data_IF_385153481757
#
_entry.id   IF_385153481757
#
_cell.length_a   1.000
_cell.length_b   1.000
_cell.length_c   1.000
_cell.angle_alpha   90.00
_cell.angle_beta   90.00
_cell.angle_gamma   90.00
#
_symmetry.space_group_name_H-M   'P 1'
#
loop_
_entity.id
_entity.type
_entity.pdbx_description
1 polymer ?
#
# COMPACT_ATOMS: atom_id res chain seq x y z
N UNK A 1 -9.76 14.75 -2.79
CA UNK A 1 -9.47 13.36 -2.42
C UNK A 1 -8.98 12.03 -3.43
N UNK A 2 -9.69 12.26 -4.62
CA UNK A 2 -9.86 11.34 -5.37
C UNK A 2 -8.41 11.20 -6.45
N UNK A 3 -8.02 12.28 -6.40
CA UNK A 3 -6.71 12.72 -7.09
C UNK A 3 -5.68 11.67 -6.81
N UNK A 4 -5.69 12.35 -5.31
CA UNK A 4 -4.20 11.15 -4.65
C UNK A 4 -4.60 9.66 -5.16
N UNK A 5 -5.80 8.90 -4.94
CA UNK A 5 -6.52 7.92 -4.79
C UNK A 5 -5.85 7.02 -6.25
N UNK A 6 -5.94 7.96 -7.12
CA UNK A 6 -5.24 7.05 -8.57
C UNK A 6 -3.72 6.73 -9.00
N UNK A 7 -3.27 7.66 -7.97
CA UNK A 7 -1.98 7.17 -7.83
C UNK A 7 -1.59 6.25 -7.40
N UNK A 8 -2.38 5.93 -6.39
CA UNK A 8 -2.18 4.87 -5.08
C UNK A 8 -2.66 3.27 -6.15
N UNK A 9 -3.68 3.65 -7.21
CA UNK A 9 -4.36 2.78 -7.59
C UNK A 9 -3.34 2.09 -8.53
N UNK A 10 -2.79 2.61 -9.44
CA UNK A 10 -2.02 2.09 -10.92
C UNK A 10 -0.55 2.95 -10.71
N UNK A 11 -0.37 3.44 -9.29
CA UNK A 11 0.94 3.91 -9.62
C UNK A 11 1.43 5.23 -10.19
N UNK A 12 2.68 5.25 -10.16
CA UNK A 12 3.05 6.59 -11.14
C UNK A 12 3.56 6.14 -12.66
N UNK A 13 2.28 5.36 -13.41
CA UNK A 13 2.46 4.72 -14.37
C UNK A 13 3.18 6.16 -15.36
N UNK A 14 3.72 5.84 -16.50
CA UNK A 14 3.83 6.77 -17.73
C UNK A 14 2.73 6.55 -18.64
N UNK A 15 2.35 7.53 -18.98
CA UNK A 15 0.87 7.87 -19.41
C UNK A 15 1.01 8.88 -20.13
N UNK A 16 0.74 8.52 -21.67
CA UNK A 16 0.43 10.04 -23.11
C UNK A 16 -0.20 9.34 -23.93
N UNK A 17 -1.38 9.95 -24.71
CA UNK A 17 -1.20 11.75 -23.97
C UNK A 17 -2.01 11.87 -22.79
N UNK A 18 -2.81 11.02 -22.39
CA UNK A 18 -4.01 11.37 -21.11
C UNK A 18 -3.15 10.65 -20.13
N UNK A 19 -3.19 11.50 -18.66
CA UNK A 19 -3.15 11.16 -17.89
C UNK A 19 -3.48 10.26 -17.18
N UNK A 20 -3.20 9.40 -16.11
CA UNK A 20 -4.09 8.32 -15.22
C UNK A 20 -5.52 9.12 -14.72
N UNK A 21 -5.04 10.10 -14.16
CA UNK A 21 -6.27 11.29 -13.71
C UNK A 21 -7.29 11.44 -14.77
N UNK A 22 -7.35 11.28 -15.98
CA UNK A 22 -7.92 11.66 -17.05
C UNK A 22 -8.56 10.89 -17.37
N UNK A 23 -8.24 9.77 -17.60
CA UNK A 23 -8.82 8.25 -18.10
C UNK A 23 -9.64 7.59 -17.01
N UNK A 24 -9.17 7.49 -15.67
CA UNK A 24 -9.45 6.35 -14.63
C UNK A 24 -11.17 7.42 -14.07
N UNK A 25 -12.15 6.75 -13.99
CA UNK A 25 -13.40 7.07 -13.72
C UNK A 25 -13.46 5.96 -12.00
N UNK A 26 -13.46 6.94 -10.73
CA UNK A 26 -13.71 6.22 -9.72
C UNK A 26 -14.56 6.16 -8.59
N UNK A 27 -15.25 5.02 -8.45
CA UNK A 27 -16.79 4.81 -7.58
C UNK A 27 -15.99 3.86 -6.18
N UNK A 28 -16.59 4.66 -5.11
CA UNK A 28 -16.29 4.20 -3.70
C UNK A 28 -17.76 2.93 -3.93
N UNK A 29 -17.33 1.86 -3.86
CA UNK A 29 -19.14 0.81 -3.95
C UNK A 29 -19.32 0.04 -2.53
N UNK A 30 -18.36 0.04 -1.38
CA UNK A 30 -18.11 -0.08 -0.05
C UNK A 30 -17.46 0.59 0.94
N UNK A 31 -18.15 0.93 1.94
CA UNK A 31 -17.43 1.65 2.57
C UNK A 31 -17.46 0.53 4.16
N UNK A 32 -16.80 0.26 5.22
CA UNK A 32 -16.89 -0.57 6.52
C UNK A 32 -15.56 -0.24 6.87
N UNK A 33 -16.22 0.23 8.48
CA UNK A 33 -15.80 0.78 9.38
C UNK A 33 -15.32 -0.59 10.64
N UNK A 34 -13.84 -0.38 10.33
CA UNK A 34 -13.28 -1.58 11.62
C UNK A 34 -12.88 -0.62 12.70
N UNK A 35 -13.42 -1.55 13.94
CA UNK A 35 -13.11 -0.47 15.45
C UNK A 35 -11.46 -0.96 15.69
N UNK A 36 -10.72 -0.61 15.92
CA UNK A 36 -9.68 -0.92 16.71
C UNK A 36 -9.00 0.54 17.98
N UNK A 37 -8.14 -0.40 18.86
CA UNK A 37 -7.64 0.39 19.85
C UNK A 37 -6.23 0.92 19.38
N UNK A 38 -5.80 2.27 19.25
CA UNK A 38 -4.45 3.14 19.47
C UNK A 38 -4.54 2.85 20.65
N UNK A 39 -2.77 2.63 21.17
CA UNK A 39 -2.40 2.35 22.20
C UNK A 39 -0.78 3.25 22.46
N UNK A 40 -1.22 4.18 22.54
CA UNK A 40 0.11 5.00 23.11
C UNK A 40 0.81 4.37 24.58
N UNK A 41 2.07 4.08 24.42
CA UNK A 41 2.96 3.52 25.50
C UNK A 41 4.28 4.36 25.94
N UNK A 42 5.02 4.64 26.90
CA UNK A 42 6.46 4.14 27.04
C UNK A 42 6.75 3.30 28.24
N UNK A 43 8.15 2.65 27.53
CA UNK A 43 8.97 1.63 28.26
C UNK A 43 10.41 1.86 28.76
N UNK A 44 10.81 1.99 29.90
CA UNK A 44 11.82 2.04 30.02
C UNK A 44 12.28 1.17 31.11
N UNK A 45 13.53 0.48 30.31
CA UNK A 45 14.31 -1.07 31.14
C UNK A 45 15.87 -0.92 30.89
N UNK A 46 16.35 -1.03 31.89
CA UNK A 46 17.70 -1.60 31.55
C UNK A 46 17.92 -3.35 31.87
N UNK A 47 18.23 -3.77 31.61
CA UNK A 47 18.91 -5.22 31.68
C UNK A 47 20.12 -5.58 32.03
N UNK A 48 20.79 -5.93 33.13
CA UNK A 48 21.74 -6.11 33.69
C UNK A 48 21.97 -7.39 33.78
N UNK A 49 23.26 -7.45 34.49
CA UNK A 49 24.09 -8.61 34.99
C UNK A 49 25.20 -8.61 35.59
N UNK A 50 25.88 -9.14 36.35
CA UNK A 50 26.97 -8.96 37.08
C UNK A 50 28.02 -7.85 36.11
N UNK A 51 28.15 -7.80 35.20
CA UNK A 51 28.99 -7.23 33.84
C UNK A 51 28.39 -5.85 34.25
N UNK A 52 27.45 -5.85 34.46
CA UNK A 52 26.86 -4.29 33.99
C UNK A 52 25.45 -4.43 33.19
N UNK A 53 25.19 -3.15 32.84
CA UNK A 53 23.76 -3.08 31.45
C UNK A 53 24.34 -4.06 30.18
N UNK A 54 23.56 -4.50 29.71
CA UNK A 54 23.44 -5.77 28.54
C UNK A 54 22.87 -5.55 27.44
N UNK A 55 21.77 -4.62 28.01
CA UNK A 55 20.66 -4.16 26.91
C UNK A 55 19.79 -2.95 27.76
N UNK A 56 19.33 -1.95 26.96
CA UNK A 56 18.80 -0.94 27.78
C UNK A 56 17.21 -0.82 26.56
N UNK A 57 16.28 -0.17 26.80
CA UNK A 57 15.34 0.10 26.28
C UNK A 57 14.81 1.11 26.64
N UNK A 58 14.65 2.49 26.01
CA UNK A 58 14.19 3.72 26.68
C UNK A 58 13.07 4.21 25.42
N UNK A 59 11.53 4.46 25.87
CA UNK A 59 10.87 4.60 24.30
C UNK A 59 9.58 5.45 25.15
N UNK A 60 9.62 6.42 24.89
CA UNK A 60 8.85 7.28 25.39
C UNK A 60 7.41 7.97 25.06
N UNK A 61 7.47 7.37 23.13
CA UNK A 61 6.44 7.49 22.81
C UNK A 61 5.61 6.41 21.47
N UNK A 62 5.90 5.18 22.08
CA UNK A 62 5.74 4.03 21.72
C UNK A 62 4.16 3.93 21.27
N UNK A 63 3.84 3.32 20.10
CA UNK A 63 2.80 3.55 19.44
C UNK A 63 2.70 1.87 19.06
N UNK A 64 1.30 1.37 19.07
CA UNK A 64 0.25 -0.13 18.35
C UNK A 64 -1.26 0.29 18.14
N UNK A 65 -1.59 -0.32 17.06
CA UNK A 65 -2.66 -0.71 16.94
C UNK A 65 -3.01 -1.95 16.95
N UNK A 66 -4.45 -2.35 17.62
CA UNK A 66 -5.07 -3.62 17.79
C UNK A 66 -6.47 -3.62 17.35
N UNK A 67 -7.01 -4.53 16.82
CA UNK A 67 -8.36 -4.63 16.31
C UNK A 67 -8.94 -5.17 17.88
N UNK A 68 -10.29 -3.82 17.58
CA UNK A 68 -11.08 -3.77 18.61
C UNK A 68 -12.21 -4.86 18.66
N UNK A 69 -11.87 -6.05 17.69
CA UNK A 69 -12.97 -7.32 17.40
C UNK A 69 -12.34 -8.74 18.41
N UNK A 70 -10.84 -8.56 17.74
CA UNK A 70 -10.41 -10.01 18.32
C UNK A 70 -9.00 -9.42 19.33
N UNK A 71 -8.68 -8.35 19.24
CA UNK A 71 -7.81 -8.05 19.83
C UNK A 71 -6.08 -8.31 19.03
N UNK A 72 -6.19 -8.68 17.71
CA UNK A 72 -5.13 -8.76 16.55
C UNK A 72 -4.48 -7.78 16.67
N UNK A 73 -2.90 -7.67 16.61
CA UNK A 73 -2.49 -6.35 16.04
C UNK A 73 -2.75 -5.92 14.81
N UNK A 74 -2.59 -4.83 14.63
CA UNK A 74 -3.06 -4.10 13.34
C UNK A 74 -1.79 -3.75 12.45
N UNK A 75 -1.56 -3.79 11.25
CA UNK A 75 -0.60 -3.15 10.58
C UNK A 75 0.15 -2.21 10.81
N UNK A 76 1.28 -1.47 11.69
CA UNK A 76 2.16 -0.32 12.04
C UNK A 76 1.60 0.46 11.07
N UNK A 77 1.56 0.40 9.68
CA UNK A 77 1.86 1.30 8.78
C UNK A 77 0.17 2.22 8.67
N UNK A 78 -0.83 1.44 9.69
CA UNK A 78 -1.97 2.44 9.61
C UNK A 78 -1.90 3.23 10.52
N UNK A 79 -1.08 3.24 11.73
CA UNK A 79 -1.17 4.43 12.70
C UNK A 79 -1.02 6.24 12.46
N UNK A 80 -0.27 5.74 11.49
CA UNK A 80 -0.31 7.20 10.62
C UNK A 80 -2.00 7.41 10.44
N UNK A 81 -2.97 6.73 9.76
CA UNK A 81 -4.49 6.92 9.79
C UNK A 81 -4.73 7.57 11.19
N UNK A 82 -4.25 7.06 12.48
CA UNK A 82 -5.15 7.25 13.81
C UNK A 82 -4.21 8.62 14.59
N UNK A 83 -3.55 9.17 14.12
CA UNK A 83 -2.63 10.13 14.59
C UNK A 83 -3.59 11.58 15.48
N UNK A 84 -3.17 12.02 16.62
CA UNK A 84 -4.25 12.46 17.30
C UNK A 84 -5.12 14.01 16.23
N UNK A 85 -4.05 14.67 15.53
CA UNK A 85 -4.95 15.42 13.95
C UNK A 85 -5.99 15.15 13.30
N UNK A 86 -5.55 13.69 13.23
CA UNK A 86 -6.76 13.19 12.58
C UNK A 86 -8.07 12.66 12.86
N UNK A 87 -8.14 12.49 14.51
CA UNK A 87 -8.98 12.16 15.41
C UNK A 87 -10.08 13.04 15.27
N UNK A 88 -9.74 14.50 14.80
CA UNK A 88 -10.77 15.68 15.07
C UNK A 88 -11.62 15.22 14.44
N UNK A 89 -11.84 14.56 13.19
CA UNK A 89 -12.76 14.64 12.10
C UNK A 89 -14.18 13.58 12.59
N UNK A 90 -15.38 14.41 12.94
CA UNK A 90 -16.92 13.65 12.67
C UNK A 90 -16.91 13.50 11.32
N UNK A 91 -16.65 12.27 11.04
CA UNK A 91 -17.05 12.01 10.08
C UNK A 91 -18.52 10.66 10.03
N UNK A 92 -19.19 11.70 9.98
CA UNK A 92 -20.61 10.34 10.18
C UNK A 92 -20.80 9.72 8.74
N UNK A 93 -20.87 8.35 8.76
CA UNK A 93 -21.28 7.62 7.51
C UNK A 93 -22.49 7.95 7.21
N UNK A 94 -23.17 7.90 5.76
CA UNK A 94 -24.50 7.59 5.25
C UNK A 94 -25.04 6.65 6.17
N UNK A 95 -26.44 6.66 6.77
CA UNK A 95 -27.55 5.66 7.63
C UNK A 95 -26.83 4.40 7.12
N UNK A 96 -27.27 4.22 5.95
CA UNK A 96 -27.38 2.94 5.14
C UNK A 96 -26.06 2.05 4.79
N UNK A 97 -24.87 2.60 4.89
CA UNK A 97 -23.54 2.06 4.57
C UNK A 97 -23.09 1.70 5.71
N UNK A 98 -22.98 1.90 7.05
CA UNK A 98 -22.43 1.33 8.18
C UNK A 98 -22.20 0.24 8.40
N UNK A 99 -21.67 -0.52 8.02
CA UNK A 99 -21.19 -2.15 8.56
C UNK A 99 -21.37 -2.43 10.11
N UNK A 100 -21.61 -3.41 10.63
CA UNK A 100 -22.03 -3.24 11.93
C UNK A 100 -21.21 -4.25 12.95
N UNK A 101 -19.90 -3.80 12.29
CA UNK A 101 -18.70 -3.76 13.38
C UNK A 101 -18.86 -3.47 14.37
N UNK A 102 -19.01 -3.52 15.91
CA UNK A 102 -19.72 -2.81 17.35
C UNK A 102 -18.39 -3.55 18.05
N UNK A 103 -17.32 -2.64 19.09
CA UNK A 103 -16.28 -3.35 19.75
C UNK A 103 -16.66 -4.50 20.65
N UNK A 104 -15.64 -5.88 19.90
CA UNK A 104 -16.28 -6.80 20.89
C UNK A 104 -14.94 -7.28 22.45
N UNK A 105 -14.06 -6.70 22.64
CA UNK A 105 -12.86 -6.18 23.55
C UNK A 105 -13.34 -4.78 23.77
N UNK A 106 -13.40 -5.07 25.90
CA UNK A 106 -13.50 -3.65 26.47
C UNK A 106 -12.22 -3.33 26.49
N UNK A 107 -12.44 -1.88 27.16
CA UNK A 107 -11.39 -1.42 27.40
C UNK A 107 -9.98 -1.95 28.49
N UNK A 108 -10.33 -2.65 29.39
CA UNK A 108 -9.29 -3.46 30.46
C UNK A 108 -8.25 -4.64 29.50
N UNK A 109 -9.40 -5.09 28.68
CA UNK A 109 -9.30 -6.71 27.72
C UNK A 109 -8.59 -5.85 27.05
N UNK A 110 -8.63 -4.70 26.25
CA UNK A 110 -7.52 -4.19 25.09
C UNK A 110 -6.08 -3.52 25.90
N UNK A 111 -6.15 -3.33 27.07
CA UNK A 111 -5.19 -3.07 27.75
C UNK A 111 -4.28 -4.18 28.15
N UNK A 112 -5.04 -5.24 28.40
CA UNK A 112 -4.15 -6.37 28.99
C UNK A 112 -3.63 -7.12 27.67
N UNK A 113 -4.27 -6.61 26.61
CA UNK A 113 -3.56 -7.46 25.18
C UNK A 113 -2.73 -6.74 24.48
N UNK A 114 -2.65 -5.09 24.84
CA UNK A 114 -1.61 -4.50 24.13
C UNK A 114 -0.39 -4.38 24.88
N UNK A 115 -0.66 -4.34 26.38
CA UNK A 115 1.32 -4.79 27.22
C UNK A 115 1.30 -5.86 26.94
N UNK A 116 0.80 -6.91 26.64
CA UNK A 116 1.13 -8.82 25.68
C UNK A 116 2.22 -8.22 24.82
N UNK A 117 1.49 -7.39 23.55
CA UNK A 117 2.46 -6.66 22.46
C UNK A 117 3.41 -6.34 22.48
N UNK A 118 3.08 -5.26 23.54
CA UNK A 118 4.63 -4.48 24.06
C UNK A 118 5.69 -4.66 24.29
N UNK A 119 5.36 -5.81 25.64
CA UNK A 119 6.28 -6.96 25.77
C UNK A 119 7.28 -7.68 24.91
N UNK A 120 6.65 -8.31 23.88
CA UNK A 120 6.64 -9.17 22.98
C UNK A 120 7.49 -8.40 21.81
N UNK A 121 7.02 -7.22 21.35
CA UNK A 121 7.53 -6.15 20.33
C UNK A 121 8.84 -5.70 21.05
N UNK A 122 9.25 -5.81 22.07
CA UNK A 122 10.47 -5.82 22.72
C UNK A 122 11.16 -6.39 23.44
N UNK A 123 10.74 -7.46 23.20
CA UNK A 123 11.48 -8.61 23.57
C UNK A 123 12.57 -8.96 22.90
N UNK A 124 13.87 -9.46 23.26
CA UNK A 124 15.41 -9.44 22.33
C UNK A 124 16.30 -10.20 23.49
N UNK A 125 16.53 -10.79 22.50
CA UNK A 125 17.87 -12.30 22.69
C UNK A 125 19.23 -11.47 22.46
N UNK A 126 19.92 -11.10 23.40
CA UNK A 126 21.04 -10.31 23.31
C UNK A 126 22.32 -11.31 23.50
N UNK A 127 23.68 -10.70 23.16
CA UNK A 127 25.15 -11.73 23.26
C UNK A 127 25.80 -10.68 24.19
N UNK A 128 26.31 -10.87 25.46
CA UNK A 128 27.41 -10.37 26.10
C UNK A 128 28.27 -11.18 26.53
N UNK A 129 29.73 -10.31 27.16
CA UNK A 129 30.85 -11.31 27.32
C UNK A 129 30.37 -11.39 29.03
N UNK A 130 31.15 -12.55 29.71
CA UNK A 130 31.51 -12.84 31.21
C UNK A 130 32.89 -12.03 31.52
N UNK A 131 32.84 -11.34 33.13
CA UNK A 131 34.18 -11.42 33.32
C UNK A 131 35.48 -12.11 33.07
N UNK A 132 34.67 -13.35 32.96
CA UNK A 132 36.03 -14.43 32.72
C UNK A 132 36.15 -14.41 31.01
N UNK A 133 35.94 -13.33 29.92
CA UNK A 133 35.90 -13.19 28.34
C UNK A 133 34.68 -14.56 27.71
N UNK A 134 34.06 -15.22 28.57
CA UNK A 134 33.32 -16.25 27.82
C UNK A 134 32.20 -15.56 27.27
N UNK A 135 31.66 -15.96 25.84
CA UNK A 135 30.06 -15.23 25.97
C UNK A 135 28.53 -15.59 26.12
N UNK A 136 28.20 -15.11 26.66
CA UNK A 136 26.86 -15.80 27.33
C UNK A 136 25.73 -14.87 26.33
N UNK A 137 24.48 -15.83 26.24
CA UNK A 137 23.40 -14.87 26.20
C UNK A 137 22.26 -14.79 26.86
N UNK A 138 21.08 -13.78 26.23
CA UNK A 138 20.56 -13.34 27.84
C UNK A 138 19.29 -12.92 26.91
N UNK A 139 18.04 -13.87 27.16
CA UNK A 139 16.46 -13.19 26.40
C UNK A 139 16.13 -11.86 27.52
N UNK A 140 15.96 -10.95 27.11
CA UNK A 140 15.44 -9.54 27.67
C UNK A 140 14.04 -9.47 27.33
N UNK A 141 13.27 -10.00 28.42
CA UNK A 141 11.87 -9.27 28.55
C UNK A 141 11.40 -8.48 29.31
N UNK A 142 11.18 -7.36 28.88
CA UNK A 142 10.55 -6.18 29.69
C UNK A 142 9.28 -6.52 30.36
N UNK A 143 9.40 -5.74 31.92
CA UNK A 143 8.72 -5.75 32.97
C UNK A 143 6.99 -4.93 32.68
N UNK A 144 5.83 -6.13 33.18
CA UNK A 144 5.13 -5.58 32.56
C UNK A 144 4.46 -3.82 33.41
N UNK A 145 5.14 -3.67 34.97
CA UNK A 145 5.86 -3.05 35.44
C UNK A 145 6.33 -1.30 34.79
N UNK A 146 6.95 -2.07 33.74
CA UNK A 146 7.69 -0.16 33.20
C UNK A 146 7.25 -0.43 31.83
N UNK A 147 6.10 -1.03 31.50
CA UNK A 147 5.14 -0.85 30.58
C UNK A 147 4.17 0.70 31.04
N UNK A 148 4.28 2.00 30.68
CA UNK A 148 3.22 2.86 30.51
C UNK A 148 2.50 2.98 30.08
N UNK A 149 0.76 2.71 29.73
CA UNK A 149 0.13 3.02 28.79
C UNK A 149 -0.29 4.43 29.04
N UNK A 150 0.10 4.96 28.13
CA UNK A 150 0.10 6.75 28.01
C UNK A 150 -1.67 6.85 27.69
N UNK A 151 -2.10 6.44 26.71
CA UNK A 151 -3.37 6.39 25.80
C UNK A 151 -4.32 4.90 25.42
N UNK A 152 -5.11 4.90 25.65
CA UNK A 152 -5.91 4.35 24.72
C UNK A 152 -7.47 4.50 24.23
N UNK A 153 -7.60 4.63 22.93
CA UNK A 153 -8.27 5.48 22.00
C UNK A 153 -9.02 4.29 21.32
N UNK A 154 -10.44 3.90 21.54
CA UNK A 154 -10.96 3.16 20.38
C UNK A 154 -11.53 4.32 19.33
N UNK A 155 -10.97 4.17 18.18
CA UNK A 155 -11.13 4.23 16.68
C UNK A 155 -11.69 3.31 16.00
N UNK A 156 -12.21 4.11 14.69
CA UNK A 156 -12.52 3.21 13.56
C UNK A 156 -11.84 3.53 12.16
N UNK A 157 -11.37 2.62 11.72
CA UNK A 157 -10.66 2.41 10.82
C UNK A 157 -11.56 2.50 9.26
N UNK A 158 -11.96 3.48 8.66
CA UNK A 158 -12.67 3.41 7.44
C UNK A 158 -12.10 2.72 6.20
N UNK A 159 -12.43 1.53 6.08
CA UNK A 159 -12.02 0.50 4.78
C UNK A 159 -13.00 0.48 3.53
N UNK A 160 -12.51 1.40 2.82
CA UNK A 160 -12.76 1.68 1.17
C UNK A 160 -12.56 0.43 0.43
N UNK A 161 -13.76 0.40 -0.27
CA UNK A 161 -13.63 -0.52 -1.64
C UNK A 161 -13.84 0.45 -2.42
N UNK A 162 -12.75 0.31 -3.57
CA UNK A 162 -12.71 1.32 -4.56
C UNK A 162 -12.80 0.49 -5.86
N UNK A 163 -13.63 1.04 -6.62
CA UNK A 163 -13.73 0.49 -8.06
C UNK A 163 -13.26 1.40 -8.80
N UNK A 164 -12.24 1.70 -9.92
CA UNK A 164 -11.23 2.43 -10.75
C UNK A 164 -11.60 1.80 -11.95
N UNK A 165 -12.81 2.54 -13.15
CA UNK A 165 -12.46 2.08 -14.66
C UNK A 165 -11.77 2.84 -15.48
N UNK A 166 -10.84 2.32 -15.77
CA UNK A 166 -9.92 3.06 -16.52
C UNK A 166 -10.12 3.00 -18.24
N UNK A 167 -10.50 3.72 -18.95
CA UNK A 167 -10.79 3.31 -20.62
C UNK A 167 -11.82 2.11 -20.36
N UNK A 168 -11.83 0.80 -20.66
CA UNK A 168 -12.38 -0.42 -20.49
C UNK A 168 -12.20 -1.34 -19.54
N UNK A 169 -11.28 -1.18 -18.51
CA UNK A 169 -10.68 -2.23 -17.83
C UNK A 169 -11.23 -2.07 -16.15
N UNK A 170 -11.38 -2.54 -15.13
CA UNK A 170 -11.93 -2.11 -14.07
C UNK A 170 -10.58 -2.86 -13.12
N UNK A 171 -10.42 -1.90 -12.34
CA UNK A 171 -9.50 -2.09 -11.18
C UNK A 171 -10.47 -2.05 -9.55
N UNK A 172 -10.09 -3.18 -8.97
CA UNK A 172 -10.53 -2.83 -7.80
C UNK A 172 -9.88 -2.96 -6.74
N UNK A 173 -9.74 -2.10 -5.44
CA UNK A 173 -9.08 -1.92 -4.32
C UNK A 173 -9.31 -1.67 -3.59
N UNK A 174 -8.91 -2.27 -2.66
CA UNK A 174 -8.90 -1.77 -1.10
C UNK A 174 -8.18 -0.90 -0.35
N UNK A 175 -8.80 0.21 0.23
CA UNK A 175 -7.78 0.98 1.19
C UNK A 175 -8.26 1.51 2.16
N UNK A 176 -7.10 1.97 3.17
CA UNK A 176 -7.52 2.59 4.24
C UNK A 176 -6.97 4.19 4.15
N UNK A 177 -8.35 5.10 4.98
CA UNK A 177 -7.31 6.36 4.94
C UNK A 177 -8.51 7.80 5.02
N UNK A 178 -8.47 8.68 5.65
CA UNK A 178 -8.57 10.11 6.41
C UNK A 178 -8.54 10.99 5.24
N UNK A 179 -8.87 11.82 5.57
CA UNK A 179 -8.96 13.40 4.19
C UNK A 179 -7.08 13.60 3.92
N UNK A 180 -6.03 13.20 4.73
CA UNK A 180 -5.31 13.76 5.02
C UNK A 180 -3.97 12.41 4.06
N UNK A 181 -4.37 11.18 5.09
CA UNK A 181 -3.14 9.93 4.18
C UNK A 181 -4.68 9.30 3.68
N UNK A 182 -4.02 7.79 2.79
CA UNK A 182 -4.67 6.97 2.31
C UNK A 182 -3.40 5.85 1.66
N UNK A 183 -3.97 4.88 2.48
CA UNK A 183 -3.08 3.71 2.26
C UNK A 183 -3.77 2.52 1.54
N UNK A 184 -2.97 1.98 0.77
CA UNK A 184 -3.57 0.93 -0.34
C UNK A 184 -3.18 -0.53 0.49
N UNK A 185 -4.43 -1.17 1.01
CA UNK A 185 -4.14 -2.96 1.37
C UNK A 185 -4.23 -3.57 0.72
N UNK A 186 -4.79 -3.94 -0.41
CA UNK A 186 -4.71 -4.70 -1.86
C UNK A 186 -5.28 -3.88 -3.30
N UNK A 187 -4.42 -4.33 -4.15
CA UNK A 187 -4.70 -3.87 -5.75
C UNK A 187 -4.80 -4.81 -6.72
N UNK A 188 -5.30 -4.90 -7.28
CA UNK A 188 -5.19 -5.62 -8.90
C UNK A 188 -4.24 -4.95 -9.63
N UNK A 189 -4.13 -3.74 -9.71
CA UNK A 189 -3.37 -2.62 -10.72
C UNK A 189 -1.71 -3.03 -10.25
N UNK A 190 -1.25 -3.70 -9.37
CA UNK A 190 0.07 -3.81 -8.48
C UNK A 190 0.87 -4.81 -9.79
N UNK A 191 -0.05 -5.84 -10.63
CA UNK A 191 0.82 -6.99 -11.08
C UNK A 191 0.69 -6.37 -12.67
N UNK A 192 1.54 -7.09 -13.42
CA UNK A 192 1.91 -7.14 -15.01
C UNK A 192 0.80 -7.81 -15.15
N UNK A 193 -0.45 -6.53 -16.23
CA UNK A 193 -1.87 -8.10 -16.74
C UNK A 193 -1.31 -8.89 -18.19
N UNK A 194 -0.21 -8.24 -18.77
CA UNK A 194 0.54 -9.66 -19.95
C UNK A 194 1.46 -10.97 -19.00
N UNK A 195 1.95 -10.21 -18.22
CA UNK A 195 3.09 -11.65 -17.72
C UNK A 195 2.72 -11.94 -16.22
N UNK A 196 2.06 -11.59 -15.60
CA UNK A 196 1.86 -11.81 -14.44
C UNK A 196 2.74 -11.50 -13.12
N UNK A 197 3.87 -10.79 -13.47
CA UNK A 197 4.91 -10.54 -12.41
C UNK A 197 4.61 -9.10 -12.08
N UNK A 198 4.67 -8.92 -10.83
CA UNK A 198 4.53 -7.63 -9.55
C UNK A 198 5.29 -6.34 -10.32
N UNK A 199 4.61 -5.45 -10.23
CA UNK A 199 5.21 -3.68 -11.60
C UNK A 199 5.77 -3.57 -10.56
N UNK A 200 7.14 -2.75 -10.88
CA UNK A 200 8.38 -2.50 -10.24
C UNK A 200 7.79 -0.68 -9.97
N UNK A 201 8.68 0.26 -9.47
CA UNK A 201 8.11 2.22 -9.41
C UNK A 201 7.36 2.11 -10.51
N UNK A 202 8.75 1.76 -11.89
CA UNK A 202 8.61 2.02 -13.29
C UNK A 202 7.46 1.03 -13.69
N UNK A 203 5.96 1.41 -14.59
CA UNK A 203 5.24 1.29 -15.18
C UNK A 203 4.71 1.66 -15.86
N UNK A 204 3.79 1.49 -17.21
CA UNK A 204 3.24 2.21 -17.94
C UNK A 204 1.46 1.99 -18.23
N UNK A 205 0.84 2.60 -18.14
CA UNK A 205 -0.43 2.74 -18.53
C UNK A 205 -0.75 2.60 -20.30
N UNK A 206 -1.20 2.00 -20.70
CA UNK A 206 -1.95 1.93 -22.01
C UNK A 206 -3.22 2.80 -22.08
N UNK A 207 -2.86 3.57 -23.51
CA UNK A 207 -4.14 5.05 -23.08
C UNK A 207 -5.10 4.41 -24.48
N UNK A 208 -4.98 2.86 -24.88
CA UNK A 208 -5.72 2.68 -25.41
C UNK A 208 -6.82 1.71 -25.17
N UNK A 209 -6.19 0.72 -23.88
CA UNK A 209 -7.32 -0.08 -23.43
C UNK A 209 -7.03 -0.22 -21.72
N UNK A 210 -6.55 0.71 -21.07
CA UNK A 210 -6.33 1.17 -19.54
C UNK A 210 -5.50 -0.23 -19.32
N UNK A 211 -4.79 -1.07 -19.92
CA UNK A 211 -4.14 -1.53 -19.21
C UNK A 211 -2.78 -1.85 -18.56
N UNK A 212 -2.03 -1.64 -17.55
CA UNK A 212 -0.94 -1.68 -16.57
C UNK A 212 -0.08 -2.34 -16.53
N UNK A 213 0.99 -2.22 -17.50
CA UNK A 213 2.08 -3.19 -17.67
C UNK A 213 3.47 -2.80 -17.46
N UNK A 214 4.55 -3.71 -17.52
CA UNK A 214 5.95 -3.51 -17.51
C UNK A 214 6.15 -2.06 -18.13
N UNK A 215 7.30 -1.25 -17.87
CA UNK A 215 7.40 0.15 -18.46
C UNK A 215 8.12 -0.54 -19.83
N UNK A 216 8.25 0.30 -20.71
CA UNK A 216 9.40 -0.19 -21.76
C UNK A 216 10.54 -0.73 -21.45
N UNK A 217 10.83 -1.93 -22.11
CA UNK A 217 12.04 -2.32 -21.65
C UNK A 217 12.07 -3.65 -23.44
N UNK A 218 13.80 -4.15 -23.15
CA UNK A 218 14.17 -4.85 -24.89
C UNK A 218 12.88 -6.05 -24.77
N UNK A 219 12.59 -6.69 -23.82
CA UNK A 219 11.70 -7.80 -23.73
C UNK A 219 10.54 -7.47 -22.97
N UNK A 220 10.04 -6.09 -23.00
CA UNK A 220 8.66 -5.10 -22.66
C UNK A 220 7.60 -5.10 -23.12
N UNK A 221 6.62 -5.31 -22.11
CA UNK A 221 5.59 -5.34 -22.52
C UNK A 221 4.57 -3.86 -22.89
N UNK A 222 5.23 -3.00 -23.05
CA UNK A 222 4.49 -2.04 -23.37
C UNK A 222 5.89 -0.88 -24.45
N UNK A 223 5.13 -0.08 -25.13
CA UNK A 223 5.73 0.67 -26.20
C UNK A 223 5.39 1.86 -26.29
N UNK A 224 6.11 2.62 -26.87
CA UNK A 224 5.52 4.20 -27.12
C UNK A 224 5.37 4.28 -28.79
N UNK A 225 4.35 4.76 -28.73
CA UNK A 225 3.82 5.05 -30.44
C UNK A 225 4.74 6.02 -31.09
N UNK A 226 5.85 5.43 -32.19
CA UNK A 226 6.87 6.42 -32.88
C UNK A 226 5.98 7.53 -33.86
N UNK A 227 5.31 8.06 -33.95
CA UNK A 227 4.88 9.09 -34.31
C UNK A 227 3.86 9.58 -33.58
N UNK A 228 2.59 9.57 -32.95
CA UNK A 228 2.61 10.25 -31.30
C UNK A 228 2.51 10.16 -30.35
N UNK A 229 3.60 9.38 -29.97
CA UNK A 229 3.70 8.81 -28.38
C UNK A 229 3.29 8.71 -27.68
N UNK A 230 1.89 8.26 -28.39
CA UNK A 230 0.79 7.08 -26.90
C UNK A 230 1.54 6.04 -26.42
N UNK A 231 1.19 6.35 -25.09
CA UNK A 231 1.74 4.84 -24.25
C UNK A 231 1.00 3.46 -25.01
N UNK A 232 1.39 2.69 -24.96
CA UNK A 232 0.52 1.47 -25.58
C UNK A 232 1.28 0.39 -25.07
N UNK A 233 0.26 -0.65 -24.55
CA UNK A 233 0.65 -2.61 -24.53
C UNK A 233 0.90 -3.16 -25.77
N UNK A 234 1.62 -4.11 -25.38
CA UNK A 234 1.99 -4.95 -26.59
C UNK A 234 1.09 -5.29 -27.44
N UNK A 235 0.14 -5.21 -26.93
CA UNK A 235 -1.53 -6.43 -27.55
C UNK A 235 -2.13 -4.95 -28.18
N UNK A 236 -2.06 -3.45 -28.16
CA UNK A 236 -2.56 -2.66 -28.80
C UNK A 236 -1.45 -1.94 -29.74
N UNK A 237 -0.30 -2.98 -29.64
CA UNK A 237 0.69 -2.44 -30.78
C UNK A 237 0.87 -3.25 -32.24
N UNK A 238 1.05 -2.12 -32.64
CA UNK A 238 1.14 -2.57 -34.21
C UNK A 238 2.35 -1.99 -34.70
N UNK A 239 3.46 -2.95 -36.05
CA UNK A 239 4.50 -2.23 -36.43
C UNK A 239 4.13 -2.04 -37.77
N UNK A 240 4.91 -1.61 -38.47
CA UNK A 240 5.52 -1.32 -39.89
C UNK A 240 6.52 -1.15 -39.95
N UNK A 241 7.12 -1.74 -41.21
CA UNK A 241 9.08 -1.84 -41.57
C UNK A 241 9.21 -0.37 -41.64
N UNK A 242 10.14 -0.02 -40.76
CA UNK A 242 11.09 1.68 -41.10
C UNK A 242 12.24 1.09 -42.25
N UNK A 243 13.41 0.30 -41.71
CA UNK A 243 13.87 -0.02 -42.97
C UNK A 243 14.16 -1.92 -42.83
N UNK A 244 15.03 -2.28 -43.92
CA UNK A 244 15.42 -3.39 -44.11
C UNK A 244 15.33 -4.66 -42.66
N UNK A 245 15.44 -4.49 -41.77
CA UNK A 245 15.72 -5.00 -40.64
C UNK A 245 14.97 -4.40 -39.24
N UNK A 246 14.53 -2.76 -39.64
CA UNK A 246 13.88 -1.95 -38.28
C UNK A 246 12.39 -2.03 -38.23
N UNK A 247 11.36 -2.19 -37.20
CA UNK A 247 10.23 -2.18 -37.25
C UNK A 247 9.92 -1.19 -36.12
N UNK A 248 8.80 0.04 -36.79
CA UNK A 248 8.43 1.24 -36.28
C UNK A 248 7.19 0.50 -35.41
N UNK A 249 7.04 0.73 -34.28
CA UNK A 249 5.97 0.78 -33.37
C UNK A 249 4.76 1.78 -33.50
N UNK A 250 3.51 1.09 -33.81
CA UNK A 250 2.58 2.49 -33.63
C UNK A 250 1.42 1.87 -32.99
N UNK A 251 1.05 2.69 -32.48
CA UNK A 251 -0.53 2.92 -32.22
C UNK A 251 -1.97 2.68 -33.31
N UNK A 252 -2.54 2.04 -32.92
CA UNK A 252 -4.31 1.77 -33.87
C UNK A 252 -4.63 2.73 -34.70
N UNK A 253 -4.72 3.99 -34.20
CA UNK A 253 -4.66 4.99 -34.90
C UNK A 253 -3.74 5.75 -35.71
N UNK A 254 -2.54 5.39 -35.54
CA UNK A 254 -1.29 5.68 -36.71
C UNK A 254 -1.28 4.40 -37.32
N UNK A 255 -1.67 3.47 -37.17
CA UNK A 255 -1.76 2.21 -38.06
C UNK A 255 -2.61 2.16 -39.22
N UNK A 256 -3.85 2.98 -38.92
CA UNK A 256 -4.94 3.14 -39.71
C UNK A 256 -4.72 4.34 -40.78
N UNK A 257 -3.93 5.87 -40.09
CA UNK A 257 -3.31 6.14 -41.27
C UNK A 257 -2.15 6.04 -41.87
N UNK A 258 -1.93 4.95 -41.41
CA UNK A 258 -0.20 4.25 -42.34
C UNK A 258 -1.17 3.80 -43.64
N UNK A 259 -2.04 2.73 -42.90
CA UNK A 259 -2.51 1.83 -44.09
C UNK A 259 -3.39 2.79 -45.22
N UNK A 260 -4.02 3.81 -44.94
CA UNK A 260 -4.75 4.60 -45.79
C UNK A 260 -3.37 5.04 -46.57
N UNK A 261 -2.25 5.42 -46.30
CA UNK A 261 -1.48 5.87 -46.87
C UNK A 261 -0.65 5.02 -47.75
N UNK A 262 -1.17 3.25 -47.77
CA UNK A 262 -0.83 2.18 -49.05
C UNK A 262 0.53 1.56 -48.20
N UNK A 263 0.89 2.09 -46.87
CA UNK A 263 2.07 1.58 -46.19
C UNK A 263 1.09 0.27 -45.54
N UNK A 264 1.91 -0.99 -45.50
CA UNK A 264 1.70 -2.32 -44.83
C UNK A 264 1.72 -2.58 -43.43
N UNK A 265 0.70 -2.71 -42.69
CA UNK A 265 0.90 -2.34 -40.77
C UNK A 265 0.78 -3.68 -40.30
N UNK A 266 1.09 -4.65 -39.65
CA UNK A 266 0.66 -5.63 -38.91
C UNK A 266 0.71 -5.81 -37.23
N UNK A 267 -0.13 -6.22 -37.26
CA UNK A 267 -0.46 -6.24 -35.23
C UNK A 267 1.18 -6.92 -34.74
N UNK A 268 1.41 -6.28 -33.31
CA UNK A 268 2.82 -6.40 -32.99
C UNK A 268 2.73 -8.04 -32.29
N UNK A 269 1.75 -9.20 -32.67
CA UNK A 269 1.78 -10.54 -31.88
C UNK A 269 2.78 -11.01 -31.50
#
# INVERSE_FOLDING_TARGET
MFRRTIKHIVGNPLSYPKTPNELAKVKITKITFIPACHIGYSLHEDFSTRVGVIHSIHIDKGQILISGIDGKLIDKHLLKLVVPSSLSEEWLPPKDDVSPYNFKIGYLEAKKIGIKYIQELHTRTVSYYGANRVRYTKTCVPRVSNIFIKSLIQVYLPILTVNCEIVSRRHQLTMCGNKHEIEVLESNAGVCEICGKRLSRKRLLCNSCGKVVCAPSFLGHSYFCEICGKTICKECTYWTRKYLLFKKKVCENCADKLEAKGKKVKKYI
#
